data_IF_478138869298
#
_entry.id   IF_478138869298
#
_cell.length_a   1.000
_cell.length_b   1.000
_cell.length_c   1.000
_cell.angle_alpha   90.00
_cell.angle_beta   90.00
_cell.angle_gamma   90.00
#
_symmetry.space_group_name_H-M   'P 1'
#
loop_
_entity.id
_entity.type
_entity.pdbx_description
1 polymer ?
#
# COMPACT_ATOMS: atom_id res chain seq x y z
N UNK A 1 -15.93 14.21 -23.00
CA UNK A 1 -14.33 13.63 -22.96
C UNK A 1 -14.43 13.22 -21.78
N UNK A 2 -13.13 12.20 -21.81
CA UNK A 2 -13.34 11.48 -20.27
C UNK A 2 -12.39 12.20 -19.29
N UNK A 3 -13.04 12.12 -18.29
CA UNK A 3 -11.94 13.03 -16.99
C UNK A 3 -11.06 12.54 -16.81
N UNK A 4 -9.75 12.84 -16.55
CA UNK A 4 -8.69 12.50 -16.26
C UNK A 4 -8.30 11.59 -14.74
N UNK A 5 -8.55 10.26 -14.84
CA UNK A 5 -8.73 9.77 -13.94
C UNK A 5 -7.09 9.52 -13.34
N UNK A 6 -7.29 10.26 -12.00
CA UNK A 6 -5.95 10.58 -11.04
C UNK A 6 -5.41 9.07 -10.62
N UNK A 7 -4.72 8.66 -11.05
CA UNK A 7 -4.08 7.38 -10.38
C UNK A 7 -3.37 7.74 -9.42
N UNK A 8 -4.09 7.14 -8.36
CA UNK A 8 -3.51 6.78 -6.85
C UNK A 8 -2.56 5.86 -6.38
N UNK A 9 -1.46 6.46 -6.20
CA UNK A 9 -0.32 5.46 -5.47
C UNK A 9 -0.72 4.92 -3.83
N UNK A 10 -1.12 3.73 -4.03
CA UNK A 10 -1.08 3.41 -2.82
C UNK A 10 0.36 2.27 -1.82
N UNK A 11 0.86 2.94 -1.01
CA UNK A 11 2.10 2.04 -0.20
C UNK A 11 1.39 1.58 0.99
N UNK A 12 1.55 0.21 0.97
CA UNK A 12 0.83 -0.38 2.17
C UNK A 12 1.98 -0.65 2.92
N UNK A 13 2.08 -0.38 4.21
CA UNK A 13 3.14 -0.48 5.29
C UNK A 13 2.49 -1.49 6.31
N UNK A 14 3.92 -2.90 6.15
CA UNK A 14 3.31 -4.45 6.65
C UNK A 14 4.28 -4.35 8.51
N UNK A 15 5.44 -5.04 8.04
CA UNK A 15 6.06 -5.27 9.22
C UNK A 15 7.40 -6.45 8.74
N UNK A 16 8.34 -6.75 9.44
CA UNK A 16 9.13 -7.95 9.09
C UNK A 16 8.76 -8.94 7.84
N UNK A 17 8.90 -9.18 6.90
CA UNK A 17 8.97 -10.03 5.72
C UNK A 17 8.62 -11.58 6.55
N UNK A 18 9.17 -11.87 7.88
CA UNK A 18 9.26 -13.28 8.32
C UNK A 18 7.75 -13.35 9.23
N UNK A 19 6.59 -11.86 9.24
CA UNK A 19 5.72 -11.75 9.84
C UNK A 19 4.35 -12.08 9.07
N UNK A 20 3.19 -12.09 9.64
CA UNK A 20 2.02 -12.15 8.63
C UNK A 20 1.35 -11.17 7.56
N UNK A 21 2.19 -10.05 8.41
CA UNK A 21 1.90 -8.78 7.52
C UNK A 21 1.93 -8.10 6.13
N UNK A 22 3.50 -8.78 5.75
CA UNK A 22 4.22 -9.31 4.78
C UNK A 22 3.60 -9.36 3.71
N UNK A 23 3.30 -11.05 3.65
CA UNK A 23 2.72 -11.63 2.50
C UNK A 23 0.98 -10.94 2.68
N UNK A 24 0.33 -11.17 3.53
CA UNK A 24 -0.96 -10.25 3.26
C UNK A 24 -1.05 -8.65 2.40
N UNK A 25 -0.28 -8.03 2.93
CA UNK A 25 -0.07 -7.07 2.53
C UNK A 25 0.86 -6.94 0.69
N UNK A 26 1.09 -7.74 0.26
CA UNK A 26 1.97 -8.42 -0.93
C UNK A 26 0.74 -8.58 -2.12
N UNK A 27 -0.34 -9.80 -0.78
CA UNK A 27 -1.56 -9.95 -1.77
C UNK A 27 -2.33 -9.21 -1.63
N UNK A 28 -2.60 -7.95 -1.08
CA UNK A 28 -3.76 -7.01 -1.02
C UNK A 28 -2.87 -5.99 -2.10
N UNK A 29 -1.74 -5.42 -2.45
CA UNK A 29 -1.30 -4.65 -3.45
C UNK A 29 -1.72 -5.90 -5.08
N UNK A 30 -1.48 -6.83 -5.05
CA UNK A 30 -1.51 -7.49 -6.09
C UNK A 30 -3.29 -7.51 -6.30
N UNK A 31 -3.77 -8.01 -5.79
CA UNK A 31 -5.38 -7.91 -6.10
C UNK A 31 -5.74 -6.13 -6.75
N UNK A 32 -4.97 -5.50 -5.46
CA UNK A 32 -5.99 -3.90 -6.06
C UNK A 32 -5.11 -3.44 -7.79
N UNK A 33 -3.78 -4.32 -7.51
CA UNK A 33 -3.16 -3.60 -9.19
C UNK A 33 -4.68 -4.62 -10.01
N UNK A 34 -4.71 -5.56 -9.90
CA UNK A 34 -5.41 -5.82 -10.52
C UNK A 34 -6.93 -5.93 -11.01
N UNK A 35 -7.55 -5.64 -10.01
CA UNK A 35 -8.79 -5.49 -9.88
C UNK A 35 -9.18 -3.62 -9.60
N UNK A 36 -8.59 -2.88 -9.60
CA UNK A 36 -9.07 -1.73 -9.50
C UNK A 36 -8.94 -0.74 -10.84
N UNK A 37 -8.41 -1.33 -11.80
CA UNK A 37 -8.07 -0.73 -13.39
C UNK A 37 -7.21 0.42 -12.99
N UNK A 38 -7.23 1.51 -14.17
CA UNK A 38 -6.00 2.74 -14.25
C UNK A 38 -6.36 3.62 -12.56
N UNK A 39 -7.08 3.16 -11.56
CA UNK A 39 -7.49 3.79 -10.91
C UNK A 39 -6.38 3.78 -9.36
N UNK A 40 -5.59 2.71 -8.90
CA UNK A 40 -5.08 2.75 -8.52
C UNK A 40 -3.52 2.12 -8.97
N UNK A 41 -2.80 2.35 -8.23
CA UNK A 41 -1.09 1.25 -8.20
C UNK A 41 -0.96 1.09 -6.97
N UNK A 42 -1.06 -0.14 -6.27
CA UNK A 42 -0.66 -0.72 -5.30
C UNK A 42 0.98 -1.16 -4.98
N UNK A 43 1.26 -1.02 -3.79
CA UNK A 43 2.64 -1.96 -3.52
C UNK A 43 2.49 -2.16 -1.67
N UNK A 44 3.74 -3.09 -1.20
CA UNK A 44 4.04 -3.25 -0.54
C UNK A 44 5.04 -2.97 -0.04
N UNK A 45 5.31 -2.62 1.69
CA UNK A 45 6.90 -2.46 1.92
C UNK A 45 6.49 -2.91 3.26
N UNK A 46 8.49 -3.78 3.59
CA UNK A 46 8.44 -3.77 4.64
C UNK A 46 8.87 -2.73 5.83
N UNK A 47 8.61 -2.72 7.06
CA UNK A 47 8.74 -1.36 7.86
C UNK A 47 8.82 -2.23 9.33
N UNK A 48 9.23 -1.06 10.46
CA UNK A 48 8.97 -1.25 11.55
C UNK A 48 7.65 -1.26 12.26
N UNK A 49 7.04 -2.14 11.88
CA UNK A 49 5.21 -2.63 12.41
C UNK A 49 4.64 -1.32 12.73
N UNK A 50 3.50 -1.33 13.54
CA UNK A 50 2.78 -0.72 13.67
C UNK A 50 3.52 0.89 14.82
N UNK A 51 4.34 0.93 15.16
CA UNK A 51 5.03 2.47 15.89
C UNK A 51 5.20 2.85 14.83
N UNK A 52 6.16 1.95 13.81
CA UNK A 52 6.84 2.93 12.57
C UNK A 52 5.52 3.64 11.31
N UNK A 53 5.04 2.22 11.30
CA UNK A 53 3.84 2.79 10.45
C UNK A 53 2.18 3.61 10.89
N UNK A 54 2.34 3.93 12.23
CA UNK A 54 1.62 5.07 12.54
C UNK A 54 2.47 6.54 12.51
N UNK A 55 3.67 6.58 12.62
CA UNK A 55 4.37 7.86 11.85
C UNK A 55 4.50 8.30 10.48
N UNK A 56 4.72 6.85 9.73
CA UNK A 56 4.56 7.02 8.48
C UNK A 56 3.56 7.49 7.94
N UNK A 57 2.38 7.25 8.42
CA UNK A 57 1.41 7.74 7.75
C UNK A 57 0.98 9.35 8.07
N UNK A 58 1.32 9.65 9.63
CA UNK A 58 1.25 10.79 9.84
C UNK A 58 1.91 11.95 9.20
N UNK A 59 3.56 11.22 8.67
CA UNK A 59 4.16 11.69 7.50
C UNK A 59 3.96 11.94 5.84
N UNK A 60 2.91 11.38 5.66
CA UNK A 60 2.30 10.96 4.53
C UNK A 60 3.26 10.10 3.73
N UNK A 61 4.32 8.94 3.66
CA UNK A 61 4.92 8.27 3.54
C UNK A 61 3.92 7.06 3.55
N UNK A 62 3.03 6.80 3.99
CA UNK A 62 2.62 5.47 3.90
C UNK A 62 1.47 6.15 3.77
N UNK A 63 0.19 5.16 2.81
CA UNK A 63 -1.11 5.12 2.93
C UNK A 63 -2.09 4.30 3.74
N UNK A 64 -1.75 3.07 3.84
CA UNK A 64 -2.28 1.81 4.85
C UNK A 64 -1.30 1.22 5.77
#
# INVERSE_FOLDING_TARGET
>A
MPKPTVKTELTVFTGGTGGVYFPLGSKYAELLNKYAGDVITASARTSGASVANARALAEGKANV
#
